data_IF_355035444892
#
_entry.id   IF_355035444892
#
_cell.length_a   1.000
_cell.length_b   1.000
_cell.length_c   1.000
_cell.angle_alpha   90.00
_cell.angle_beta   90.00
_cell.angle_gamma   90.00
#
_symmetry.space_group_name_H-M   'P 1'
#
loop_
_entity.id
_entity.type
_entity.pdbx_description
1 polymer ?
#
# COMPACT_ATOMS: atom_id res chain seq x y z
N UNK A 1 100.68 67.89 30.18
CA UNK A 1 99.26 67.88 30.62
C UNK A 1 98.09 67.85 30.31
N UNK A 2 97.77 69.13 30.19
CA UNK A 2 96.25 69.76 29.60
C UNK A 2 95.92 69.39 28.46
N UNK A 3 96.90 69.20 27.60
CA UNK A 3 96.64 68.99 25.82
C UNK A 3 96.28 67.08 25.46
N UNK A 4 97.18 66.58 26.50
CA UNK A 4 96.97 64.98 26.58
C UNK A 4 95.17 64.58 27.41
N UNK A 5 94.61 65.47 28.67
CA UNK A 5 93.84 65.15 29.11
C UNK A 5 92.57 65.30 27.80
N UNK A 6 92.59 66.86 27.40
CA UNK A 6 91.76 67.34 25.87
C UNK A 6 91.88 66.30 24.79
N UNK A 7 92.53 65.39 24.69
CA UNK A 7 92.96 64.44 23.42
C UNK A 7 91.74 62.82 23.78
N UNK A 8 92.29 62.77 25.25
CA UNK A 8 91.66 61.93 26.03
C UNK A 8 90.20 61.62 25.98
N UNK A 9 89.84 62.82 25.84
CA UNK A 9 87.88 63.68 26.00
C UNK A 9 87.68 63.36 25.09
N UNK A 10 88.25 64.10 23.60
CA UNK A 10 87.84 63.91 22.15
C UNK A 10 87.90 62.58 21.99
N UNK A 11 88.66 61.51 22.31
CA UNK A 11 88.85 60.35 22.09
C UNK A 11 87.21 59.41 22.82
N UNK A 12 87.43 59.88 23.92
CA UNK A 12 85.67 59.34 24.85
C UNK A 12 84.43 59.63 24.28
N UNK A 13 84.53 60.82 23.60
CA UNK A 13 83.63 61.57 22.85
C UNK A 13 83.38 60.79 21.38
N UNK A 14 84.42 61.02 20.54
CA UNK A 14 84.17 60.15 19.61
C UNK A 14 83.66 58.30 20.15
N UNK A 15 84.09 57.85 20.64
CA UNK A 15 83.64 56.37 20.89
C UNK A 15 82.40 56.39 21.42
N UNK A 16 81.56 57.32 22.47
CA UNK A 16 80.18 57.90 22.72
C UNK A 16 79.37 57.96 21.70
N UNK A 17 79.70 58.41 20.35
CA UNK A 17 79.28 59.00 19.24
C UNK A 17 79.30 57.56 18.47
N UNK A 18 80.57 56.78 18.41
CA UNK A 18 80.30 55.43 17.38
C UNK A 18 79.66 54.67 18.11
N UNK A 19 79.02 54.79 19.70
CA UNK A 19 78.29 53.52 20.51
C UNK A 19 77.32 54.14 20.15
N UNK A 20 76.63 55.55 20.34
CA UNK A 20 75.34 55.73 19.99
C UNK A 20 74.92 55.49 18.68
N UNK A 21 76.01 55.63 17.87
CA UNK A 21 75.44 55.14 16.14
C UNK A 21 75.28 53.77 15.76
N UNK A 22 75.86 52.75 16.44
CA UNK A 22 75.93 51.59 16.46
C UNK A 22 74.61 51.18 16.79
N UNK A 23 74.13 51.77 18.17
CA UNK A 23 72.64 51.73 18.78
C UNK A 23 71.82 52.04 18.04
N UNK A 24 71.66 53.41 17.27
CA UNK A 24 70.63 53.90 16.97
C UNK A 24 70.55 52.84 15.09
N UNK A 25 71.52 52.33 14.83
CA UNK A 25 71.70 51.63 13.28
C UNK A 25 71.55 50.30 13.80
N UNK A 26 71.26 50.00 15.05
CA UNK A 26 70.80 48.33 15.29
C UNK A 26 69.52 48.28 14.87
N UNK A 27 69.14 47.96 13.94
CA UNK A 27 67.67 47.31 14.14
C UNK A 27 66.53 46.90 15.14
N UNK A 28 65.63 47.63 15.46
CA UNK A 28 65.26 47.35 16.64
C UNK A 28 64.61 45.99 17.12
N UNK A 29 65.24 45.29 17.59
CA UNK A 29 65.32 43.69 18.04
C UNK A 29 64.36 43.68 19.27
N UNK A 30 63.40 43.78 19.14
CA UNK A 30 62.37 43.44 20.05
C UNK A 30 61.25 42.81 19.10
N UNK A 31 61.63 41.41 18.87
CA UNK A 31 60.63 40.80 17.99
C UNK A 31 59.97 40.04 19.31
N UNK A 32 58.63 41.26 19.23
CA UNK A 32 57.52 40.65 20.38
C UNK A 32 56.81 39.15 19.53
N UNK A 33 57.46 38.31 19.97
CA UNK A 33 57.43 37.14 19.18
C UNK A 33 55.88 36.82 19.25
N UNK A 34 54.89 37.30 18.01
CA UNK A 34 53.21 37.67 18.52
C UNK A 34 52.77 36.04 18.12
N UNK A 35 52.70 35.26 18.93
CA UNK A 35 52.21 34.12 19.13
C UNK A 35 50.68 33.52 19.84
N UNK A 36 50.48 35.00 19.84
CA UNK A 36 48.79 34.98 21.16
C UNK A 36 47.75 35.70 20.28
N UNK A 37 47.97 35.14 18.74
CA UNK A 37 46.84 35.59 17.70
C UNK A 37 45.87 34.60 17.50
N UNK A 38 46.57 33.47 16.81
CA UNK A 38 45.96 32.78 16.64
C UNK A 38 45.21 31.60 17.48
N UNK A 39 45.62 31.64 18.67
CA UNK A 39 44.86 31.07 19.63
C UNK A 39 43.63 31.36 20.18
N UNK A 40 44.16 32.78 19.98
CA UNK A 40 42.68 33.71 20.86
C UNK A 40 41.06 33.90 19.38
N UNK A 41 41.93 34.21 18.59
CA UNK A 41 40.80 33.94 17.85
C UNK A 41 40.07 32.69 16.78
N UNK A 42 40.64 31.47 17.66
CA UNK A 42 40.51 30.02 18.05
C UNK A 42 39.13 29.86 18.97
N UNK A 43 40.05 30.62 20.41
CA UNK A 43 38.75 30.60 21.42
C UNK A 43 37.65 31.39 21.07
N UNK A 44 37.75 32.50 20.32
CA UNK A 44 36.25 33.30 19.96
C UNK A 44 35.63 32.70 19.32
N UNK A 45 36.19 31.86 18.08
CA UNK A 45 35.16 31.10 16.82
C UNK A 45 34.77 30.16 18.14
N UNK A 46 35.47 29.18 18.83
CA UNK A 46 34.75 28.05 19.80
C UNK A 46 33.83 28.59 20.61
N UNK A 47 34.17 29.78 21.42
CA UNK A 47 33.04 30.29 21.63
C UNK A 47 31.61 31.03 21.22
N UNK A 48 31.60 31.41 19.96
CA UNK A 48 30.46 31.84 19.30
C UNK A 48 30.09 30.12 18.79
N UNK A 49 30.58 29.22 18.91
CA UNK A 49 30.18 28.20 18.17
C UNK A 49 29.42 27.32 19.34
N UNK A 50 30.09 27.76 20.78
CA UNK A 50 29.59 27.28 22.05
C UNK A 50 28.31 27.69 22.07
N UNK A 51 28.38 28.88 22.16
CA UNK A 51 27.04 30.05 22.42
C UNK A 51 25.61 29.16 21.15
N UNK A 52 26.04 28.96 19.95
CA UNK A 52 25.31 28.69 18.81
C UNK A 52 24.60 27.68 19.21
N UNK A 53 25.69 26.32 19.92
CA UNK A 53 25.17 24.94 20.00
C UNK A 53 24.22 25.35 21.27
N UNK A 54 24.31 26.19 22.14
CA UNK A 54 23.52 25.83 23.17
C UNK A 54 22.02 26.72 23.09
N UNK A 55 21.89 27.55 21.91
CA UNK A 55 20.76 27.81 21.37
C UNK A 55 19.72 26.78 21.01
N UNK A 56 20.49 26.17 19.62
CA UNK A 56 19.96 25.17 18.82
C UNK A 56 20.02 23.62 19.90
N UNK A 57 20.77 24.23 21.38
CA UNK A 57 20.33 22.47 22.14
C UNK A 57 18.99 23.16 22.54
N UNK A 58 18.90 24.24 23.21
CA UNK A 58 17.47 24.63 23.69
C UNK A 58 16.16 24.83 22.65
N UNK A 59 16.18 25.14 21.73
CA UNK A 59 15.67 25.01 20.29
C UNK A 59 15.37 23.12 20.19
N UNK A 60 15.69 22.34 20.53
CA UNK A 60 15.73 21.07 20.29
C UNK A 60 14.78 20.57 21.61
N UNK A 61 15.13 20.63 22.69
CA UNK A 61 14.39 20.50 23.64
C UNK A 61 12.98 20.57 23.81
N UNK A 62 13.05 22.19 23.42
CA UNK A 62 11.62 22.64 22.90
C UNK A 62 10.68 22.04 21.97
N UNK A 63 11.36 21.72 20.75
CA UNK A 63 10.73 20.71 20.16
C UNK A 63 10.91 19.34 20.11
N UNK A 64 11.21 19.03 21.18
CA UNK A 64 11.11 17.51 21.74
C UNK A 64 9.92 17.28 23.24
N UNK A 65 9.97 18.47 23.41
CA UNK A 65 8.47 18.70 24.66
C UNK A 65 7.29 18.93 23.60
N UNK A 66 7.44 19.94 22.76
CA UNK A 66 6.27 19.83 21.63
C UNK A 66 5.77 18.37 21.15
N UNK A 67 6.64 17.93 20.87
CA UNK A 67 6.59 16.71 19.81
C UNK A 67 5.75 15.33 21.05
N UNK A 68 6.12 15.28 22.52
CA UNK A 68 5.57 14.17 23.61
C UNK A 68 4.76 14.78 23.81
N UNK A 69 4.44 16.16 24.07
CA UNK A 69 2.88 16.30 24.11
C UNK A 69 1.78 16.19 22.69
N UNK A 70 2.32 16.32 21.73
CA UNK A 70 1.23 16.02 20.66
C UNK A 70 1.54 14.55 20.68
N UNK A 71 2.46 13.63 20.92
CA UNK A 71 2.40 12.22 20.86
C UNK A 71 0.82 11.48 22.10
N UNK A 72 0.96 12.15 23.51
CA UNK A 72 0.35 12.14 24.54
C UNK A 72 -1.05 12.81 24.06
N UNK A 73 -1.56 13.53 23.51
CA UNK A 73 -2.66 14.07 22.93
C UNK A 73 -3.19 12.89 21.68
N UNK A 74 -2.41 12.01 21.18
CA UNK A 74 -2.58 11.51 20.30
C UNK A 74 -2.78 9.99 20.64
N UNK A 75 -2.38 9.53 22.00
CA UNK A 75 -2.60 8.52 22.57
C UNK A 75 -3.97 8.54 23.03
N UNK A 76 -4.32 9.65 23.63
CA UNK A 76 -5.48 9.89 24.25
C UNK A 76 -6.55 9.86 23.41
N UNK A 77 -6.21 10.61 22.06
CA UNK A 77 -7.35 9.95 21.02
C UNK A 77 -7.51 8.69 20.80
N UNK A 78 -6.79 8.06 20.69
CA UNK A 78 -6.30 6.30 20.18
C UNK A 78 -7.35 5.45 21.51
N UNK A 79 -6.97 6.32 22.76
CA UNK A 79 -7.93 4.65 23.66
C UNK A 79 -9.32 5.46 23.84
N UNK A 80 -9.60 6.44 23.03
CA UNK A 80 -11.49 7.06 22.86
C UNK A 80 -11.87 6.32 21.65
N UNK A 81 -10.93 6.40 20.67
CA UNK A 81 -10.98 5.51 19.33
C UNK A 81 -11.54 4.22 19.54
N UNK A 82 -10.53 3.12 20.42
CA UNK A 82 -10.49 2.49 20.90
C UNK A 82 -11.77 1.97 21.56
N UNK A 83 -12.34 2.55 22.53
CA UNK A 83 -13.66 2.48 23.41
C UNK A 83 -15.07 2.56 22.37
N UNK A 84 -14.69 3.52 21.30
CA UNK A 84 -16.04 3.33 20.36
C UNK A 84 -15.79 2.46 19.48
N UNK A 85 -15.03 1.99 19.13
CA UNK A 85 -14.49 0.93 18.70
C UNK A 85 -15.43 -0.74 19.18
N UNK A 86 -14.82 -0.49 20.84
CA UNK A 86 -15.21 -1.72 21.21
C UNK A 86 -17.44 -1.93 21.42
N UNK A 87 -17.82 -0.44 21.37
CA UNK A 87 -19.33 -0.38 21.40
C UNK A 87 -19.64 -0.26 20.66
N UNK A 88 -18.76 0.13 19.13
CA UNK A 88 -19.53 -0.35 18.02
C UNK A 88 -19.86 -2.09 17.55
N UNK A 89 -18.33 -3.08 17.78
CA UNK A 89 -18.62 -4.30 17.66
C UNK A 89 -19.32 -4.78 18.67
N UNK A 90 -19.62 -4.55 19.73
CA UNK A 90 -20.56 -5.31 20.29
C UNK A 90 -22.02 -4.79 19.71
N UNK A 91 -22.26 -3.41 18.96
CA UNK A 91 -23.57 -3.13 18.65
C UNK A 91 -23.76 -4.32 16.99
N UNK A 92 -22.98 -4.38 17.04
CA UNK A 92 -22.55 -5.48 15.51
C UNK A 92 -23.28 -6.81 15.71
N UNK A 93 -22.56 -7.27 16.90
CA UNK A 93 -22.23 -8.84 17.51
C UNK A 93 -24.30 -9.08 18.01
N UNK A 94 -24.70 -7.64 18.63
CA UNK A 94 -25.98 -8.24 18.99
C UNK A 94 -26.97 -7.85 17.61
N UNK A 95 -26.74 -7.12 16.39
CA UNK A 95 -27.26 -7.21 15.41
C UNK A 95 -27.22 -8.77 14.89
N UNK A 96 -25.80 -9.21 15.02
CA UNK A 96 -25.37 -10.79 13.78
C UNK A 96 -26.42 -11.76 14.89
N UNK A 97 -26.83 -11.77 16.03
CA UNK A 97 -27.48 -12.35 16.48
C UNK A 97 -29.08 -12.14 16.67
N UNK A 98 -29.56 -11.14 16.42
CA UNK A 98 -31.05 -10.69 15.65
C UNK A 98 -31.07 -11.06 14.50
N UNK A 99 -30.14 -10.97 13.57
CA UNK A 99 -30.03 -11.77 11.87
C UNK A 99 -30.59 -12.67 12.43
N UNK A 100 -29.21 -13.87 12.60
CA UNK A 100 -29.57 -15.11 13.16
C UNK A 100 -30.90 -15.83 13.36
N UNK A 101 -31.19 -15.24 14.49
CA UNK A 101 -32.92 -15.37 15.27
C UNK A 101 -33.96 -15.57 13.68
N UNK A 102 -33.89 -14.15 13.39
CA UNK A 102 -35.14 -13.98 12.40
C UNK A 102 -34.94 -14.94 10.65
N UNK A 103 -33.44 -15.29 10.81
CA UNK A 103 -33.13 -16.33 9.73
C UNK A 103 -33.75 -17.74 10.00
N UNK A 104 -33.55 -17.76 11.37
CA UNK A 104 -33.96 -19.46 11.75
C UNK A 104 -35.98 -19.01 11.71
N UNK A 105 -36.68 -18.10 12.19
CA UNK A 105 -37.95 -18.01 11.95
C UNK A 105 -38.49 -18.09 10.73
N UNK A 106 -37.64 -17.44 9.77
CA UNK A 106 -38.23 -17.53 8.24
C UNK A 106 -37.76 -18.62 7.98
N UNK A 107 -37.04 -19.99 8.39
CA UNK A 107 -36.95 -21.12 8.12
C UNK A 107 -37.82 -21.92 8.44
N UNK A 108 -37.94 -21.90 9.71
CA UNK A 108 -39.36 -22.53 10.58
C UNK A 108 -40.58 -22.09 9.51
N UNK A 109 -40.72 -20.72 9.65
CA UNK A 109 -42.27 -20.29 8.89
C UNK A 109 -42.09 -20.71 7.05
N UNK A 110 -41.23 -20.98 6.38
CA UNK A 110 -40.65 -21.66 5.30
C UNK A 110 -41.34 -23.17 4.99
N UNK A 111 -40.84 -23.86 6.05
CA UNK A 111 -40.89 -25.15 6.19
C UNK A 111 -42.63 -25.49 6.69
N UNK A 112 -43.13 -24.59 7.67
CA UNK A 112 -44.77 -24.93 8.05
C UNK A 112 -45.33 -24.31 6.60
N UNK A 113 -45.04 -23.48 5.68
CA UNK A 113 -46.21 -23.04 4.62
C UNK A 113 -45.19 -24.06 3.70
N UNK A 114 -44.54 -24.77 3.34
CA UNK A 114 -44.29 -25.78 2.72
C UNK A 114 -45.48 -27.36 3.27
N UNK A 115 -45.38 -27.54 4.21
CA UNK A 115 -45.93 -28.63 4.70
C UNK A 115 -47.77 -28.24 4.59
N UNK A 116 -48.21 -27.10 5.12
CA UNK A 116 -49.39 -26.37 4.35
C UNK A 116 -49.79 -26.71 2.78
N UNK A 117 -48.71 -26.20 2.06
CA UNK A 117 -49.07 -25.95 0.72
C UNK A 117 -49.02 -27.68 0.65
N UNK A 118 -48.58 -29.08 0.59
CA UNK A 118 -48.64 -30.40 0.76
C UNK A 118 -50.04 -30.59 1.20
N UNK A 119 -50.25 -30.56 2.54
CA UNK A 119 -51.70 -30.58 3.03
C UNK A 119 -53.08 -30.16 2.00
N UNK A 120 -53.19 -29.52 1.48
CA UNK A 120 -53.62 -28.77 0.33
C UNK A 120 -53.99 -29.30 -0.69
N UNK A 121 -52.67 -29.46 -1.11
CA UNK A 121 -52.36 -30.46 -2.09
C UNK A 121 -53.53 -31.92 -2.16
N UNK A 122 -53.31 -32.74 -0.79
CA UNK A 122 -53.65 -33.64 -0.92
C UNK A 122 -54.96 -33.60 0.03
N UNK A 123 -55.83 -32.93 0.21
CA UNK A 123 -56.97 -32.37 0.79
C UNK A 123 -57.85 -32.43 -0.35
N UNK A 124 -57.60 -31.96 -1.75
CA UNK A 124 -57.94 -31.95 -2.82
C UNK A 124 -58.80 -33.40 -3.41
N UNK A 125 -60.47 -33.25 -3.47
CA UNK A 125 -60.67 -34.48 -4.17
C UNK A 125 -60.33 -34.22 -5.67
N UNK A 126 -59.43 -35.63 -5.45
CA UNK A 126 -59.59 -36.27 -7.04
C UNK A 126 -61.01 -37.32 -7.29
N UNK A 127 -61.65 -36.48 -7.63
CA UNK A 127 -63.15 -37.51 -8.36
C UNK A 127 -62.86 -38.41 -9.28
N UNK A 128 -61.99 -39.56 -9.86
CA UNK A 128 -62.11 -40.37 -10.98
C UNK A 128 -63.25 -40.43 -11.24
N UNK A 129 -64.11 -40.42 -12.13
CA UNK A 129 -65.29 -40.93 -12.70
C UNK A 129 -64.85 -40.29 -14.51
N UNK A 130 -64.86 -41.10 -15.23
CA UNK A 130 -65.42 -41.49 -16.84
C UNK A 130 -65.68 -40.21 -17.40
N UNK A 131 -64.69 -40.62 -18.74
CA UNK A 131 -65.24 -40.14 -20.57
C UNK A 131 -66.75 -39.37 -20.55
N UNK A 132 -66.68 -39.06 -21.01
CA UNK A 132 -67.41 -38.40 -22.35
C UNK A 132 -67.63 -37.44 -22.91
N UNK A 133 -67.05 -37.35 -24.11
CA UNK A 133 -67.25 -36.30 -25.43
C UNK A 133 -68.20 -35.64 -25.89
N UNK A 134 -68.74 -34.36 -26.05
CA UNK A 134 -69.10 -34.22 -28.03
C UNK A 134 -68.14 -32.63 -27.99
N UNK A 135 -67.54 -33.23 -29.10
CA UNK A 135 -67.77 -32.57 -30.76
C UNK A 135 -68.25 -31.39 -30.41
N UNK A 136 -67.38 -31.01 -31.54
CA UNK A 136 -67.67 -29.48 -32.29
C UNK A 136 -68.62 -28.95 -32.85
N UNK A 137 -69.25 -28.10 -33.23
CA UNK A 137 -70.51 -27.91 -34.24
C UNK A 137 -70.06 -26.17 -34.54
N UNK A 138 -69.62 -25.99 -35.64
CA UNK A 138 -69.16 -24.60 -36.38
C UNK A 138 -70.77 -24.57 -36.57
N UNK A 139 -71.46 -23.05 -36.30
CA UNK A 139 -72.33 -22.83 -37.27
C UNK A 139 -72.18 -21.03 -37.14
N UNK A 140 -72.38 -20.36 -37.97
CA UNK A 140 -71.89 -19.23 -38.96
C UNK A 140 -73.05 -17.93 -38.59
N UNK A 141 -72.54 -17.16 -38.68
CA UNK A 141 -73.46 -15.74 -39.41
C UNK A 141 -74.82 -15.18 -38.59
N UNK A 142 -74.49 -14.09 -38.28
CA UNK A 142 -75.65 -12.65 -38.73
C UNK A 142 -75.73 -11.32 -37.91
N UNK A 143 -74.85 -10.59 -38.95
CA UNK A 143 -74.45 -9.08 -38.39
C UNK A 143 -76.19 -8.21 -38.07
N UNK A 144 -75.09 -7.29 -37.69
CA UNK A 144 -76.24 -5.70 -37.79
C UNK A 144 -76.84 -5.41 -36.70
N UNK A 145 -76.77 -4.05 -36.11
CA UNK A 145 -77.35 -2.64 -35.99
C UNK A 145 -78.39 -2.70 -34.87
N UNK A 146 -77.80 -2.01 -33.77
CA UNK A 146 -78.60 -0.56 -33.26
C UNK A 146 -77.80 0.17 -32.43
N UNK A 147 -76.90 1.28 -32.90
CA UNK A 147 -76.81 2.40 -31.84
C UNK A 147 -77.97 2.86 -30.92
N UNK A 148 -77.65 3.32 -29.67
CA UNK A 148 -77.75 4.68 -28.91
C UNK A 148 -76.91 5.03 -27.60
N UNK A 149 -76.46 5.85 -27.52
CA UNK A 149 -75.94 6.88 -26.85
C UNK A 149 -76.23 7.09 -25.49
N UNK A 150 -75.71 6.62 -24.62
CA UNK A 150 -75.66 8.87 -23.97
C UNK A 150 -73.89 7.85 -22.63
N UNK A 151 -73.09 8.61 -22.55
CA UNK A 151 -72.38 9.31 -21.22
C UNK A 151 -72.93 10.12 -20.31
N UNK A 152 -72.65 10.66 -18.97
CA UNK A 152 -71.65 9.69 -18.04
C UNK A 152 -72.35 9.56 -16.86
N UNK A 153 -71.48 9.05 -15.75
CA UNK A 153 -72.40 8.67 -14.24
C UNK A 153 -70.94 8.36 -13.18
N UNK A 154 -70.66 9.43 -12.55
CA UNK A 154 -69.60 9.25 -12.15
C UNK A 154 -69.67 8.74 -10.58
N UNK A 155 -69.18 8.08 -9.83
CA UNK A 155 -68.49 7.84 -8.61
C UNK A 155 -68.10 6.25 -7.81
N UNK A 156 -67.03 5.58 -7.49
CA UNK A 156 -66.59 4.82 -6.44
C UNK A 156 -66.37 3.53 -6.48
N UNK A 157 -65.28 3.02 -6.14
CA UNK A 157 -65.06 1.97 -5.81
C UNK A 157 -64.37 0.73 -6.68
N UNK A 158 -63.50 0.50 -7.45
CA UNK A 158 -62.85 -0.48 -6.34
C UNK A 158 -61.03 -0.24 -6.74
N UNK A 159 -60.12 0.51 -5.49
CA UNK A 159 -58.59 0.95 -6.15
C UNK A 159 -58.52 -1.05 -5.73
N UNK A 160 -58.19 -1.87 -7.05
CA UNK A 160 -57.05 -2.62 -6.90
C UNK A 160 -56.19 -2.50 -6.75
N UNK A 161 -55.51 -2.26 -6.23
CA UNK A 161 -54.07 -1.78 -5.45
C UNK A 161 -53.14 -3.35 -5.99
N UNK A 162 -53.03 -3.04 -7.21
CA UNK A 162 -51.23 -3.75 -7.72
C UNK A 162 -50.30 -3.64 -6.86
N UNK A 163 -49.29 -4.58 -7.17
CA UNK A 163 -48.12 -4.71 -5.81
C UNK A 163 -47.38 -3.32 -6.66
N UNK A 164 -47.04 -2.46 -5.81
CA UNK A 164 -46.11 -1.17 -6.70
C UNK A 164 -45.21 -1.29 -5.84
N UNK A 165 -44.10 -1.98 -5.96
CA UNK A 165 -42.89 -2.17 -5.31
C UNK A 165 -41.79 -2.17 -6.82
N UNK A 166 -40.81 -1.31 -6.80
CA UNK A 166 -39.30 -1.45 -7.12
C UNK A 166 -39.13 -0.46 -6.32
N UNK A 167 -39.43 0.84 -6.24
CA UNK A 167 -38.79 2.07 -6.13
C UNK A 167 -37.58 2.26 -5.07
N UNK A 168 -38.17 1.40 -4.32
CA UNK A 168 -37.09 1.07 -2.51
C UNK A 168 -35.93 0.76 -2.93
N UNK A 169 -35.92 -0.11 -3.59
CA UNK A 169 -34.63 -1.62 -3.61
C UNK A 169 -33.92 -0.69 -4.83
N UNK A 170 -34.43 -0.35 -5.91
CA UNK A 170 -33.20 0.93 -6.72
C UNK A 170 -32.49 1.79 -6.32
N UNK A 171 -33.13 2.68 -5.22
CA UNK A 171 -32.58 3.49 -4.32
C UNK A 171 -31.49 3.35 -3.52
N UNK A 172 -31.81 1.74 -2.57
CA UNK A 172 -31.08 1.42 -1.93
C UNK A 172 -29.76 0.73 -2.81
N UNK A 173 -30.10 0.18 -3.81
CA UNK A 173 -29.02 -0.38 -4.27
C UNK A 173 -27.64 0.86 -5.00
N UNK A 174 -28.52 2.05 -5.14
CA UNK A 174 -28.36 2.63 -6.54
C UNK A 174 -27.09 3.77 -4.93
N UNK A 175 -27.59 3.96 -3.70
CA UNK A 175 -26.44 4.11 -2.25
C UNK A 175 -25.74 3.34 -2.12
N UNK A 176 -25.49 2.12 -2.29
CA UNK A 176 -24.45 1.00 -2.41
C UNK A 176 -23.45 1.37 -3.68
N UNK A 177 -24.27 1.29 -4.31
CA UNK A 177 -22.86 1.79 -5.82
C UNK A 177 -21.95 3.35 -5.34
N UNK A 178 -22.86 4.23 -5.19
CA UNK A 178 -22.63 5.44 -5.20
C UNK A 178 -21.44 5.11 -3.81
N UNK A 179 -21.63 4.93 -2.76
CA UNK A 179 -20.68 4.65 -1.69
C UNK A 179 -19.72 3.55 -2.10
N UNK A 180 -19.70 2.35 -2.35
CA UNK A 180 -18.58 1.81 -3.20
C UNK A 180 -17.73 2.78 -4.33
N UNK A 181 -18.33 3.58 -5.03
CA UNK A 181 -17.45 4.35 -5.64
C UNK A 181 -16.36 5.27 -4.90
N UNK A 182 -16.94 6.09 -3.85
CA UNK A 182 -16.56 7.14 -3.23
C UNK A 182 -15.34 6.18 -2.16
N UNK A 183 -15.74 5.00 -2.06
CA UNK A 183 -14.50 4.20 -1.23
C UNK A 183 -13.61 3.46 -2.67
N UNK A 184 -13.88 4.07 -3.37
CA UNK A 184 -12.69 3.64 -4.41
C UNK A 184 -12.18 5.04 -4.73
N UNK A 185 -12.99 5.96 -4.46
CA UNK A 185 -11.79 7.22 -4.94
C UNK A 185 -11.27 7.58 -3.57
N UNK A 186 -11.39 7.18 -2.58
CA UNK A 186 -10.88 7.28 -0.91
C UNK A 186 -9.76 6.51 -1.11
N UNK A 187 -9.62 5.55 -1.83
CA UNK A 187 -8.76 4.87 -2.28
C UNK A 187 -7.43 5.50 -3.01
N UNK A 188 -7.97 5.67 -4.19
CA UNK A 188 -6.94 6.27 -5.07
C UNK A 188 -6.35 7.40 -4.53
N UNK A 189 -6.97 8.48 -3.91
CA UNK A 189 -6.59 9.38 -3.41
C UNK A 189 -5.28 9.04 -2.18
N UNK A 190 -5.42 7.84 -1.42
CA UNK A 190 -5.19 7.31 -0.40
C UNK A 190 -3.40 6.76 -0.95
N UNK A 191 -3.47 6.13 -2.03
CA UNK A 191 -2.44 5.78 -2.89
C UNK A 191 -1.65 6.62 -3.33
N UNK A 192 -2.38 7.26 -3.86
CA UNK A 192 -1.38 9.24 -4.70
C UNK A 192 -0.61 9.86 -3.68
N UNK A 193 -0.63 9.64 -2.56
CA UNK A 193 0.22 10.52 -1.80
C UNK A 193 1.32 9.04 -1.10
N UNK A 194 2.43 10.35 -0.46
CA UNK A 194 3.78 8.93 0.23
C UNK A 194 3.18 8.30 0.95
N UNK A 195 3.21 7.24 1.13
CA UNK A 195 2.81 6.53 2.36
C UNK A 195 3.88 5.54 3.37
N UNK A 196 4.90 5.71 1.97
CA UNK A 196 5.98 5.20 2.86
C UNK A 196 6.13 3.81 3.20
N UNK A 197 6.62 3.46 3.83
CA UNK A 197 6.78 1.97 4.61
C UNK A 197 6.91 2.11 6.03
N UNK A 198 5.93 1.00 6.73
CA UNK A 198 6.16 0.64 8.04
C UNK A 198 6.49 -1.11 8.37
N UNK A 199 7.07 -1.02 8.94
CA UNK A 199 8.24 -2.42 9.50
C UNK A 199 8.74 -2.81 8.36
N UNK A 200 9.65 -1.93 7.33
CA UNK A 200 9.43 -2.44 6.15
C UNK A 200 9.05 -2.60 4.99
N UNK A 201 7.77 -3.02 5.25
CA UNK A 201 6.43 -3.00 4.74
C UNK A 201 6.12 -2.19 3.77
N UNK A 202 6.01 -1.81 2.40
CA UNK A 202 5.14 -0.60 1.77
C UNK A 202 3.87 -1.07 2.24
N UNK A 203 3.37 0.83 2.19
CA UNK A 203 2.25 0.76 2.90
C UNK A 203 1.15 0.90 2.29
N UNK A 204 1.24 1.32 0.86
CA UNK A 204 0.16 1.24 -0.02
C UNK A 204 0.01 0.00 -0.87
N UNK A 205 0.64 -1.08 -0.94
CA UNK A 205 0.49 -2.19 -1.18
C UNK A 205 -0.47 -3.17 -0.35
N UNK A 206 -0.37 -2.91 0.84
CA UNK A 206 -0.95 -3.16 2.21
C UNK A 206 -2.48 -2.81 2.45
N UNK A 207 -2.50 -1.55 1.85
CA UNK A 207 -3.91 -0.68 1.73
C UNK A 207 -4.65 -1.51 0.78
N UNK A 208 -3.96 -1.40 -0.50
CA UNK A 208 -4.43 -1.66 -1.66
C UNK A 208 -5.10 -3.22 -1.61
N UNK A 209 -4.16 -4.11 -1.09
CA UNK A 209 -4.41 -5.50 -0.84
C UNK A 209 -5.75 -5.77 -0.03
N UNK A 210 -5.50 -5.38 1.26
CA UNK A 210 -6.91 -5.35 1.92
C UNK A 210 -8.37 -4.56 1.47
N UNK A 211 -8.31 -3.47 1.13
CA UNK A 211 -9.12 -2.73 0.15
C UNK A 211 -9.75 -3.97 -0.81
N UNK A 212 -9.25 -4.80 -1.74
CA UNK A 212 -9.34 -5.58 -2.78
C UNK A 212 -9.64 -6.62 -2.15
N UNK A 213 -9.47 -7.11 -0.75
CA UNK A 213 -9.84 -8.48 -0.11
C UNK A 213 -11.21 -8.09 0.79
N UNK A 214 -11.57 -7.06 1.21
CA UNK A 214 -12.43 -6.67 1.93
C UNK A 214 -14.15 -6.95 0.67
N UNK A 215 -13.81 -5.84 -0.12
CA UNK A 215 -14.43 -5.84 -2.01
C UNK A 215 -14.56 -7.07 -2.83
N UNK A 216 -13.57 -7.68 -2.17
CA UNK A 216 -13.88 -9.13 -2.86
C UNK A 216 -14.34 -9.11 -4.60
N UNK A 217 -12.89 -8.00 -4.95
CA UNK A 217 -13.50 -7.70 -6.86
C UNK A 217 -12.51 -8.99 -7.40
N UNK A 218 -11.73 -9.89 -7.20
CA UNK A 218 -11.31 -11.20 -7.67
C UNK A 218 -12.12 -12.01 -8.26
N UNK A 219 -13.34 -11.81 -7.61
CA UNK A 219 -14.76 -13.14 -8.13
C UNK A 219 -15.70 -12.31 -8.95
N UNK A 220 -15.10 -11.41 -9.35
CA UNK A 220 -16.80 -10.47 -9.67
C UNK A 220 -16.31 -10.28 -11.59
N UNK A 221 -17.18 -10.75 -12.50
CA UNK A 221 -16.89 -10.38 -13.72
C UNK A 221 -16.38 -9.58 -14.27
N UNK A 222 -17.09 -7.95 -13.43
CA UNK A 222 -16.81 -6.24 -14.15
C UNK A 222 -16.35 -5.44 -12.76
N UNK A 223 -15.34 -4.86 -13.03
CA UNK A 223 -14.76 -4.11 -11.69
C UNK A 223 -13.52 -2.74 -12.48
N UNK A 224 -14.20 -1.79 -11.90
CA UNK A 224 -13.30 -0.47 -12.24
C UNK A 224 -11.75 -0.46 -11.09
N UNK A 225 -11.96 -1.23 -10.11
CA UNK A 225 -11.06 -0.78 -9.27
C UNK A 225 -9.38 -1.46 -9.52
N UNK A 226 -9.46 -2.39 -10.45
CA UNK A 226 -7.82 -2.46 -10.83
C UNK A 226 -7.52 -1.77 -11.78
N UNK A 227 -8.64 -0.91 -13.07
CA UNK A 227 -7.94 0.24 -13.64
C UNK A 227 -7.71 1.12 -13.18
N UNK A 228 -8.10 1.58 -11.96
CA UNK A 228 -8.18 2.60 -11.36
C UNK A 228 -6.61 2.89 -10.44
N UNK A 229 -6.35 1.55 -9.53
CA UNK A 229 -4.92 1.24 -9.44
C UNK A 229 -4.19 1.26 -9.93
N UNK A 230 -4.31 0.48 -11.73
CA UNK A 230 -3.54 0.42 -12.60
C UNK A 230 -2.92 2.19 -12.94
N UNK A 231 -4.13 2.99 -13.12
CA UNK A 231 -4.08 4.42 -13.03
C UNK A 231 -3.19 5.04 -12.55
N UNK A 232 -3.26 4.73 -11.53
CA UNK A 232 -2.37 5.12 -10.14
C UNK A 232 -1.33 5.30 -10.34
N UNK A 233 -0.62 3.81 -10.35
CA UNK A 233 0.76 3.47 -10.23
C UNK A 233 1.65 4.13 -11.48
N UNK A 234 0.56 4.29 -12.66
CA UNK A 234 1.09 4.60 -14.29
C UNK A 234 1.28 6.01 -14.14
N UNK A 235 0.28 6.82 -13.80
CA UNK A 235 0.72 8.26 -13.20
C UNK A 235 2.20 8.36 -12.60
N UNK A 236 2.03 7.97 -11.25
CA UNK A 236 3.09 8.08 -10.51
C UNK A 236 4.60 7.48 -10.94
N UNK A 237 4.85 6.85 -11.67
CA UNK A 237 5.78 6.61 -12.68
C UNK A 237 5.80 6.97 -13.98
N UNK A 238 5.37 7.77 -14.27
CA UNK A 238 5.06 8.79 -15.60
C UNK A 238 6.68 9.81 -15.74
N UNK A 239 7.12 10.03 -14.52
CA UNK A 239 8.56 11.13 -14.54
C UNK A 239 9.88 9.67 -14.34
N UNK A 240 10.66 9.42 -15.79
CA UNK A 240 11.22 8.40 -15.31
C UNK A 240 12.86 8.69 -14.59
N UNK A 241 13.13 9.54 -14.57
CA UNK A 241 14.52 9.68 -13.66
C UNK A 241 14.25 10.04 -12.78
N UNK A 242 12.98 9.78 -11.76
CA UNK A 242 13.04 9.71 -9.90
C UNK A 242 13.42 8.59 -9.50
N UNK A 243 14.37 7.93 -9.67
CA UNK A 243 14.49 6.87 -8.59
C UNK A 243 14.11 6.55 -7.42
N UNK A 244 13.59 7.43 -6.51
CA UNK A 244 12.90 7.32 -5.35
C UNK A 244 11.60 6.91 -5.66
N UNK A 245 11.16 7.60 -6.54
CA UNK A 245 9.98 7.34 -6.59
C UNK A 245 9.41 6.00 -7.23
N UNK A 246 10.17 5.43 -8.16
CA UNK A 246 10.30 4.23 -8.85
C UNK A 246 10.84 3.46 -7.95
N UNK A 247 11.71 3.22 -7.07
CA UNK A 247 12.27 2.33 -5.77
C UNK A 247 10.95 1.99 -5.03
N UNK A 248 10.22 3.00 -4.50
CA UNK A 248 9.22 3.25 -3.94
C UNK A 248 7.71 2.66 -4.79
N UNK A 249 7.68 2.19 -6.11
CA UNK A 249 6.48 1.79 -6.44
C UNK A 249 6.51 0.13 -6.98
N UNK A 250 8.26 -0.07 -7.21
CA UNK A 250 8.97 -1.45 -7.12
C UNK A 250 8.75 -2.34 -6.24
N UNK A 251 8.94 -1.29 -4.70
CA UNK A 251 8.59 -2.05 -3.22
C UNK A 251 7.15 -2.07 -3.71
N UNK A 252 6.10 -1.55 -3.59
CA UNK A 252 4.86 -1.67 -3.25
C UNK A 252 4.58 -2.66 -4.74
N UNK A 253 4.88 -2.51 -5.98
CA UNK A 253 4.35 -3.40 -6.95
C UNK A 253 4.75 -5.36 -6.66
N UNK A 254 6.14 -4.83 -6.46
CA UNK A 254 6.65 -6.76 -6.01
C UNK A 254 5.64 -7.33 -5.11
N UNK A 255 5.82 -6.09 -3.68
CA UNK A 255 4.95 -6.48 -2.79
C UNK A 255 3.04 -6.98 -2.61
N UNK A 256 2.65 -6.24 -3.37
CA UNK A 256 1.39 -6.31 -3.74
C UNK A 256 1.02 -7.69 -4.84
N UNK A 257 2.16 -8.17 -5.74
CA UNK A 257 2.38 -9.38 -6.29
C UNK A 257 2.61 -10.39 -5.73
N UNK A 258 3.06 -10.48 -5.07
CA UNK A 258 3.30 -11.35 -4.17
C UNK A 258 2.19 -11.88 -2.92
N UNK A 259 1.46 -10.92 -2.74
CA UNK A 259 0.20 -11.40 -1.89
C UNK A 259 -0.68 -11.67 -2.82
N UNK A 260 -1.08 -11.04 -4.03
CA UNK A 260 -2.00 -11.47 -5.01
C UNK A 260 -1.61 -13.10 -5.39
N UNK A 261 -0.03 -13.33 -5.55
CA UNK A 261 -0.29 -14.75 -5.60
C UNK A 261 -0.48 -16.16 -4.82
N UNK A 262 -0.20 -15.40 -3.80
CA UNK A 262 -0.71 -16.64 -2.48
C UNK A 262 -2.35 -16.48 -2.29
N UNK A 263 -3.10 -15.15 -2.98
CA UNK A 263 -4.70 -14.94 -3.20
C UNK A 263 -5.28 -15.89 -3.93
N UNK A 264 -4.34 -15.96 -5.01
CA UNK A 264 -5.07 -16.00 -6.47
C UNK A 264 -4.73 -17.29 -6.66
N UNK A 265 -5.42 -18.76 -7.24
CA UNK A 265 -5.42 -19.80 -7.71
C UNK A 265 -4.89 -19.77 -9.14
N UNK A 266 -3.80 -20.38 -9.34
CA UNK A 266 -3.10 -20.57 -10.29
C UNK A 266 -3.96 -21.40 -11.39
N UNK A 267 -4.78 -20.71 -11.94
CA UNK A 267 -5.68 -21.26 -13.23
C UNK A 267 -5.19 -21.41 -14.33
N UNK A 268 -4.89 -22.49 -14.48
CA UNK A 268 -4.21 -23.53 -15.44
C UNK A 268 -3.05 -23.16 -16.06
N UNK A 269 -1.87 -23.96 -15.64
CA UNK A 269 -0.78 -24.49 -16.24
C UNK A 269 0.30 -25.67 -15.69
N UNK A 270 0.07 -25.84 -14.34
CA UNK A 270 0.82 -27.12 -13.59
C UNK A 270 -0.07 -28.17 -13.75
N UNK A 271 -0.80 -28.16 -14.38
CA UNK A 271 -1.32 -29.79 -14.83
C UNK A 271 -1.25 -30.37 -16.30
N UNK A 272 -0.22 -29.56 -17.38
CA UNK A 272 0.35 -30.08 -18.29
C UNK A 272 1.85 -30.39 -18.24
N UNK A 273 2.31 -31.25 -17.18
CA UNK A 273 3.17 -32.09 -17.38
C UNK A 273 2.45 -33.38 -18.34
N UNK A 274 2.82 -34.49 -18.99
CA UNK A 274 2.24 -35.68 -19.02
C UNK A 274 2.62 -36.52 -17.95
N UNK A 275 1.92 -36.70 -16.94
CA UNK A 275 2.17 -37.75 -15.84
C UNK A 275 2.14 -38.93 -16.80
N UNK A 276 3.16 -39.43 -17.60
CA UNK A 276 3.66 -40.95 -17.46
C UNK A 276 3.06 -41.90 -16.36
N UNK A 277 2.37 -42.39 -16.02
CA UNK A 277 1.86 -43.29 -15.87
C UNK A 277 2.93 -44.55 -15.93
N UNK A 278 3.55 -44.73 -14.79
CA UNK A 278 4.04 -45.90 -14.97
C UNK A 278 3.72 -46.70 -13.51
N UNK A 279 2.75 -47.63 -14.59
CA UNK A 279 2.51 -48.79 -13.79
C UNK A 279 3.70 -49.50 -13.17
N UNK A 280 4.12 -49.24 -12.09
CA UNK A 280 4.92 -50.54 -11.36
C UNK A 280 4.47 -51.61 -11.06
N UNK A 281 4.47 -53.08 -12.38
CA UNK A 281 4.80 -53.98 -11.60
C UNK A 281 5.99 -54.43 -11.10
N UNK A 282 6.11 -55.13 -9.72
CA UNK A 282 6.69 -56.08 -9.05
C UNK A 282 8.04 -56.75 -10.11
N UNK A 283 9.01 -56.70 -9.66
CA UNK A 283 9.50 -58.32 -9.37
C UNK A 283 10.99 -57.73 -9.17
N UNK A 284 11.71 -58.16 -7.88
CA UNK A 284 13.32 -59.25 -8.03
C UNK A 284 14.60 -58.61 -8.52
N UNK A 285 15.41 -57.61 -7.99
CA UNK A 285 16.95 -57.97 -8.13
C UNK A 285 17.51 -56.80 -6.83
N UNK A 286 18.06 -57.41 -5.90
CA UNK A 286 18.65 -56.50 -4.88
C UNK A 286 20.21 -55.52 -5.19
N UNK A 287 19.73 -54.87 -4.69
CA UNK A 287 21.46 -54.31 -4.46
C UNK A 287 21.42 -52.65 -3.56
N UNK A 288 21.60 -53.27 -2.54
CA UNK A 288 21.59 -51.97 -0.99
C UNK A 288 22.41 -50.72 -1.56
N UNK A 289 21.35 -49.94 -1.61
CA UNK A 289 22.30 -48.27 -0.88
C UNK A 289 21.40 -47.68 0.01
N UNK A 290 21.57 -46.93 1.23
CA UNK A 290 21.34 -46.44 1.96
C UNK A 290 20.73 -45.20 1.84
N UNK A 291 19.67 -44.41 2.02
CA UNK A 291 18.93 -42.91 1.57
C UNK A 291 17.88 -42.77 2.45
N UNK A 292 17.88 -41.80 3.15
CA UNK A 292 16.87 -40.57 4.00
C UNK A 292 16.08 -40.97 3.34
N UNK A 293 14.54 -40.73 3.76
CA UNK A 293 13.12 -40.26 3.52
C UNK A 293 13.47 -39.13 3.32
N UNK A 294 13.31 -38.14 2.34
CA UNK A 294 13.15 -36.37 2.46
C UNK A 294 12.25 -35.98 1.49
N UNK A 295 11.40 -35.72 2.09
CA UNK A 295 9.99 -34.94 1.17
C UNK A 295 10.34 -34.19 0.68
N UNK A 296 9.61 -34.08 -0.90
CA UNK A 296 9.93 -32.92 -1.60
C UNK A 296 9.76 -31.62 -1.21
N UNK A 297 10.00 -30.98 -0.21
CA UNK A 297 9.99 -29.66 -0.23
C UNK A 297 10.76 -28.72 -1.14
N UNK A 298 9.62 -27.96 -2.13
CA UNK A 298 10.79 -27.34 -3.05
C UNK A 298 10.97 -26.27 -2.30
N UNK A 299 11.96 -25.13 -2.89
CA UNK A 299 13.07 -24.31 -1.98
C UNK A 299 12.36 -23.24 -2.32
N UNK A 300 11.77 -22.02 -1.24
CA UNK A 300 10.93 -20.98 -1.85
C UNK A 300 11.43 -20.13 -0.53
N UNK A 301 11.98 -19.31 -0.65
CA UNK A 301 12.33 -18.00 0.14
C UNK A 301 11.54 -17.68 1.58
N UNK A 302 12.23 -18.16 2.33
CA UNK A 302 11.86 -17.68 3.68
C UNK A 302 13.02 -16.55 4.53
N UNK A 303 12.22 -15.73 3.60
CA UNK A 303 13.19 -14.20 4.12
C UNK A 303 11.73 -13.00 4.16
N UNK A 304 12.19 -12.84 5.62
CA UNK A 304 10.96 -11.59 5.71
C UNK A 304 9.87 -12.39 6.95
N UNK A 305 10.51 -12.27 8.05
CA UNK A 305 9.98 -12.34 9.65
C UNK A 305 8.34 -13.00 9.58
N UNK A 306 7.99 -14.06 9.39
CA UNK A 306 7.60 -14.76 11.24
C UNK A 306 6.99 -13.97 12.29
N UNK A 307 5.50 -13.56 11.80
CA UNK A 307 4.35 -13.21 12.78
C UNK A 307 3.22 -13.19 12.59
N UNK A 308 3.03 -12.60 11.02
CA UNK A 308 1.70 -12.26 10.33
C UNK A 308 1.23 -13.26 9.42
N UNK A 309 2.44 -13.18 8.59
CA UNK A 309 2.43 -14.35 7.39
C UNK A 309 2.31 -15.71 7.50
N UNK A 310 2.35 -16.24 8.55
CA UNK A 310 2.04 -17.69 8.73
C UNK A 310 0.39 -17.57 8.71
N UNK A 311 -0.56 -16.74 9.35
CA UNK A 311 -1.71 -16.53 9.31
C UNK A 311 -2.77 -16.50 7.84
N UNK A 312 -1.24 -16.21 6.74
CA UNK A 312 -2.16 -16.18 5.27
C UNK A 312 -2.10 -17.66 4.63
N UNK A 313 -1.23 -18.82 4.62
CA UNK A 313 -1.53 -19.92 4.39
C UNK A 313 -3.06 -20.61 4.94
N UNK A 314 -3.85 -20.56 5.47
CA UNK A 314 -5.07 -20.34 5.65
C UNK A 314 -6.49 -19.55 4.78
N UNK A 315 -5.87 -18.86 4.08
CA UNK A 315 -7.02 -18.39 3.02
C UNK A 315 -7.08 -18.86 1.85
N UNK A 316 -8.22 -19.57 2.24
CA UNK A 316 -9.41 -20.13 0.73
C UNK A 316 -8.58 -19.43 -0.60
N UNK A 317 -8.07 -20.16 -1.23
CA UNK A 317 -7.68 -19.64 -2.24
C UNK A 317 -8.96 -19.17 -3.54
N UNK A 318 -8.40 -18.41 -4.30
CA UNK A 318 -9.97 -17.95 -4.53
C UNK A 318 -9.55 -18.05 -6.29
N UNK A 319 -10.45 -18.26 -6.50
CA UNK A 319 -11.09 -18.27 -8.01
C UNK A 319 -10.79 -17.23 -8.85
N UNK A 320 -9.88 -16.64 -9.24
CA UNK A 320 -10.30 -15.70 -10.01
C UNK A 320 -10.66 -15.65 -11.27
N UNK A 321 -11.52 -14.31 -11.49
CA UNK A 321 -11.87 -13.83 -12.18
C UNK A 321 -11.09 -13.27 -13.66
N UNK A 322 -11.65 -13.20 -14.96
CA UNK A 322 -10.54 -13.00 -15.94
C UNK A 322 -10.14 -11.06 -15.73
N UNK A 323 -10.90 -10.31 -14.52
CA UNK A 323 -10.48 -9.21 -14.69
C UNK A 323 -9.04 -8.71 -13.43
N UNK A 324 -9.32 -9.98 -12.21
CA UNK A 324 -8.40 -10.45 -11.78
C UNK A 324 -6.93 -10.29 -12.13
N UNK A 325 -6.97 -11.87 -13.29
CA UNK A 325 -6.15 -11.98 -13.76
C UNK A 325 -5.29 -11.35 -15.00
N UNK A 326 -5.64 -10.26 -15.31
CA UNK A 326 -5.30 -9.20 -16.29
C UNK A 326 -4.72 -8.04 -15.23
N UNK A 327 -5.22 -7.74 -14.21
CA UNK A 327 -4.59 -6.91 -13.38
C UNK A 327 -3.22 -7.47 -12.66
N UNK A 328 -2.89 -8.95 -12.88
CA UNK A 328 -1.74 -9.51 -11.63
C UNK A 328 -0.83 -9.41 -13.11
N UNK A 329 -1.34 -9.57 -14.46
CA UNK A 329 -0.10 -9.49 -15.65
C UNK A 329 0.27 -8.23 -15.92
N UNK A 330 -0.57 -6.91 -15.51
CA UNK A 330 -0.48 -5.71 -15.60
C UNK A 330 0.55 -5.18 -14.58
N UNK A 331 0.46 -5.67 -13.25
CA UNK A 331 1.52 -4.94 -12.10
C UNK A 331 2.89 -6.03 -12.86
N UNK A 332 2.77 -7.19 -12.78
CA UNK A 332 4.55 -8.05 -13.63
C UNK A 332 4.79 -6.74 -14.33
N UNK A 333 3.89 -6.76 -15.52
CA UNK A 333 4.99 -5.84 -16.75
C UNK A 333 5.39 -4.66 -16.33
N UNK A 334 4.40 -3.93 -14.92
CA UNK A 334 4.99 -2.67 -14.05
C UNK A 334 6.11 -2.85 -13.48
N UNK A 335 6.25 -4.25 -12.66
CA UNK A 335 7.44 -4.47 -12.21
C UNK A 335 9.04 -4.54 -13.05
N UNK A 336 8.91 -5.36 -14.21
CA UNK A 336 9.80 -5.12 -15.61
C UNK A 336 10.13 -3.82 -15.84
N UNK A 337 8.82 -3.00 -16.08
CA UNK A 337 9.25 -1.70 -16.42
C UNK A 337 9.72 -0.70 -15.64
N UNK A 338 9.09 -0.90 -14.48
CA UNK A 338 10.00 0.13 -13.28
C UNK A 338 11.88 -0.49 -12.95
N UNK A 339 11.90 -1.91 -13.22
CA UNK A 339 12.86 -2.29 -12.28
C UNK A 339 13.92 -2.05 -14.13
N UNK A 340 13.02 -2.17 -15.39
CA UNK A 340 14.09 -1.56 -16.21
C UNK A 340 14.63 0.35 -16.33
N UNK A 341 13.95 0.94 -15.93
CA UNK A 341 13.98 2.48 -15.74
C UNK A 341 14.91 2.56 -14.89
N UNK A 342 14.99 2.21 -13.48
CA UNK A 342 15.58 2.07 -12.50
C UNK A 342 16.76 1.58 -13.20
N UNK A 343 17.48 0.55 -13.61
CA UNK A 343 18.59 -0.10 -14.44
C UNK A 343 19.40 1.04 -15.27
N UNK A 344 18.65 1.43 -16.22
CA UNK A 344 18.91 2.11 -17.06
C UNK A 344 19.05 3.17 -16.76
N UNK A 345 19.09 4.39 -15.82
CA UNK A 345 19.29 5.34 -14.96
C UNK A 345 20.67 5.28 -13.98
N UNK A 346 20.49 3.84 -13.25
CA UNK A 346 21.63 3.78 -12.52
C UNK A 346 23.21 3.34 -13.63
N UNK A 347 22.37 2.83 -14.62
CA UNK A 347 24.05 2.55 -15.81
C UNK A 347 24.19 4.01 -16.61
N UNK A 348 23.41 4.91 -16.24
CA UNK A 348 23.80 6.66 -17.30
C UNK A 348 24.59 7.25 -15.96
N UNK A 349 24.12 7.29 -14.51
CA UNK A 349 25.27 7.20 -14.03
C UNK A 349 26.18 7.11 -13.29
N UNK A 350 25.85 5.89 -13.11
CA UNK A 350 27.70 4.93 -13.35
C UNK A 350 28.84 5.19 -14.16
N UNK A 351 28.13 4.92 -15.47
CA UNK A 351 28.96 4.90 -16.57
C UNK A 351 30.01 5.91 -16.60
N UNK A 352 29.82 7.19 -16.51
CA UNK A 352 30.88 7.96 -16.83
C UNK A 352 31.86 7.75 -15.49
N UNK A 353 31.49 7.50 -14.32
CA UNK A 353 31.93 7.15 -13.13
C UNK A 353 32.91 5.91 -13.36
N UNK A 354 32.95 5.03 -13.98
CA UNK A 354 33.47 3.87 -13.97
C UNK A 354 34.88 4.33 -15.13
N UNK A 355 34.11 4.58 -16.12
CA UNK A 355 35.11 5.58 -17.26
C UNK A 355 36.49 6.09 -16.47
N UNK A 356 35.94 7.42 -15.70
CA UNK A 356 37.16 7.93 -14.89
C UNK A 356 37.96 6.79 -13.89
N UNK A 357 37.31 6.23 -13.74
CA UNK A 357 38.12 5.56 -12.52
C UNK A 357 39.12 4.44 -13.73
N UNK A 358 38.77 3.77 -14.30
CA UNK A 358 39.74 2.94 -15.38
C UNK A 358 40.76 3.92 -16.13
N UNK A 359 40.34 5.36 -16.32
CA UNK A 359 40.98 6.08 -17.28
C UNK A 359 42.21 7.11 -16.42
N UNK A 360 42.27 6.84 -14.79
CA UNK A 360 43.11 7.76 -13.86
C UNK A 360 44.89 6.70 -14.27
N UNK A 361 45.58 7.28 -14.57
CA UNK A 361 46.69 7.35 -14.55
C UNK A 361 47.16 6.35 -13.64
N UNK A 362 48.64 5.59 -13.66
CA UNK A 362 48.63 5.01 -12.19
C UNK A 362 49.79 6.24 -11.21
N UNK A 363 49.27 7.87 -10.98
CA UNK A 363 49.75 8.51 -10.27
C UNK A 363 50.33 8.35 -8.97
N UNK A 364 50.15 7.12 -8.59
CA UNK A 364 50.16 7.01 -7.40
C UNK A 364 51.39 6.21 -6.79
N UNK A 365 52.00 5.47 -8.04
CA UNK A 365 53.34 4.72 -7.96
C UNK A 365 54.14 5.92 -8.19
N UNK A 366 54.40 6.76 -7.88
CA UNK A 366 55.73 7.06 -7.66
C UNK A 366 56.12 8.54 -6.65
N UNK A 367 56.38 7.70 -5.00
CA UNK A 367 56.50 8.54 -4.12
C UNK A 367 57.78 7.79 -3.13
#
# INVERSE_FOLDING_TARGET
MKIQVEEANARVIKEQEAARKTIEDAPPTIKETAVVVQDTAKIDALTDEVETLKVLLLLEKQAAEEAKKACAEAESKNVDFAKNLEETVGKVDQLQDSTQRLEEKLSNFESENQVLRQQALTMSPTGKTMSARPRTTIIQENGNIHNIEMKPGYDTALVVSSPKEPESEEKLQKSLNEKQQENQDLLVKCITEDLGFADGKPVAACIIYKSLLHWRPFEVERTTVFDRIIQSVASAIEVPDNNDILAYWLCNTSNLLMLLQHTLKASGAASLTPHRRRSSSASLFGRMSQGLRTSPQTPGLSFLNGRMLGRLDDLRQVEAKYPALLFKQQLTAFLEKIYGMIRDNLKKEISPLIGLCIQAPGHLVQV
#
